data_IF_059089749380
#
_entry.id   IF_059089749380
#
_cell.length_a   1.000
_cell.length_b   1.000
_cell.length_c   1.000
_cell.angle_alpha   90.00
_cell.angle_beta   90.00
_cell.angle_gamma   90.00
#
_symmetry.space_group_name_H-M   'P 1'
#
loop_
_entity.id
_entity.type
_entity.pdbx_description
1 polymer ?
#
# COMPACT_ATOMS: atom_id res chain seq x y z
N UNK A 1 -30.37 -22.44 -21.44
CA UNK A 1 -30.36 -21.31 -22.48
C UNK A 1 -29.55 -20.46 -20.88
N UNK A 2 -28.93 -19.63 -21.61
CA UNK A 2 -28.14 -18.17 -20.92
C UNK A 2 -28.92 -17.42 -20.49
N UNK A 3 -29.15 -17.19 -19.32
CA UNK A 3 -30.03 -15.52 -19.05
C UNK A 3 -29.51 -14.84 -18.40
N UNK A 4 -29.08 -13.62 -18.73
CA UNK A 4 -28.82 -12.78 -18.06
C UNK A 4 -30.02 -11.27 -18.39
N UNK A 5 -30.25 -11.27 -16.96
CA UNK A 5 -31.03 -9.91 -16.53
C UNK A 5 -30.37 -9.47 -15.63
N UNK A 6 -31.64 -8.27 -15.37
CA UNK A 6 -31.58 -6.96 -14.17
C UNK A 6 -32.50 -7.62 -13.21
N UNK A 7 -31.47 -7.78 -12.20
CA UNK A 7 -32.17 -8.51 -10.92
C UNK A 7 -32.91 -7.36 -9.82
N UNK A 8 -34.28 -7.38 -10.25
CA UNK A 8 -34.95 -5.93 -9.55
C UNK A 8 -35.66 -6.73 -8.11
N UNK A 9 -35.03 -6.96 -6.94
CA UNK A 9 -35.92 -7.00 -5.82
C UNK A 9 -35.54 -6.40 -4.61
N UNK A 10 -36.37 -5.31 -4.91
CA UNK A 10 -36.89 -4.23 -3.56
C UNK A 10 -38.21 -4.24 -3.39
N UNK A 11 -38.40 -3.38 -2.17
CA UNK A 11 -39.57 -3.61 -1.91
C UNK A 11 -40.67 -2.22 -1.61
N UNK A 12 -39.03 -0.93 -1.68
CA UNK A 12 -39.08 0.56 -2.08
C UNK A 12 -39.64 0.72 -3.65
N UNK A 13 -40.70 1.93 -3.41
CA UNK A 13 -41.86 2.07 -4.20
C UNK A 13 -40.79 3.44 -4.99
N UNK A 14 -40.15 4.03 -4.48
CA UNK A 14 -39.79 5.48 -4.88
C UNK A 14 -37.91 5.51 -4.65
N UNK A 15 -36.73 6.17 -5.10
CA UNK A 15 -35.82 6.07 -4.67
C UNK A 15 -34.44 5.50 -5.33
N UNK A 16 -33.49 6.23 -5.23
CA UNK A 16 -32.12 5.53 -5.92
C UNK A 16 -31.96 4.04 -5.44
N UNK A 17 -31.19 2.83 -6.53
CA UNK A 17 -31.11 1.84 -6.03
C UNK A 17 -29.66 1.27 -6.75
N UNK A 18 -29.10 0.33 -6.04
CA UNK A 18 -27.83 -0.16 -6.80
C UNK A 18 -28.45 -0.98 -7.60
N UNK A 19 -27.64 -0.80 -8.99
CA UNK A 19 -27.83 -2.14 -10.22
C UNK A 19 -26.95 -3.64 -9.47
N UNK A 20 -28.30 -4.73 -9.85
CA UNK A 20 -27.81 -6.08 -10.12
C UNK A 20 -27.93 -6.93 -10.78
N UNK A 21 -27.13 -7.23 -11.57
CA UNK A 21 -27.19 -8.43 -12.55
C UNK A 21 -27.32 -10.09 -12.06
N UNK A 22 -27.59 -10.51 -12.83
CA UNK A 22 -28.14 -12.23 -12.40
C UNK A 22 -27.85 -13.06 -13.90
N UNK A 23 -27.02 -14.14 -13.98
CA UNK A 23 -26.19 -14.79 -15.17
C UNK A 23 -27.12 -16.05 -14.15
N UNK A 24 -27.69 -16.59 -15.23
CA UNK A 24 -28.22 -18.25 -15.22
C UNK A 24 -27.73 -18.89 -16.58
N UNK A 25 -27.01 -19.45 -16.36
CA UNK A 25 -27.04 -20.67 -17.28
C UNK A 25 -27.61 -22.43 -16.55
N UNK A 26 -28.61 -22.69 -17.12
CA UNK A 26 -29.04 -24.22 -16.78
C UNK A 26 -29.70 -24.34 -15.11
N UNK A 27 -29.13 -25.14 -14.52
CA UNK A 27 -29.21 -25.93 -13.05
C UNK A 27 -27.85 -25.54 -12.26
N UNK A 28 -26.63 -25.44 -13.42
CA UNK A 28 -25.51 -25.65 -12.65
C UNK A 28 -24.90 -24.01 -12.59
N UNK A 29 -25.04 -23.17 -13.13
CA UNK A 29 -24.59 -21.90 -12.85
C UNK A 29 -25.55 -20.81 -12.62
N UNK A 30 -26.20 -19.78 -11.32
CA UNK A 30 -26.57 -18.95 -11.07
C UNK A 30 -26.07 -18.06 -10.22
N UNK A 31 -25.15 -16.89 -11.54
CA UNK A 31 -24.41 -16.49 -10.71
C UNK A 31 -24.89 -14.18 -10.45
N UNK A 32 -24.10 -13.84 -9.69
CA UNK A 32 -24.56 -12.47 -9.29
C UNK A 32 -23.61 -11.48 -9.46
N UNK A 33 -24.05 -10.67 -9.78
CA UNK A 33 -23.27 -9.59 -10.43
C UNK A 33 -23.83 -8.22 -9.52
N UNK A 34 -22.76 -7.52 -8.70
CA UNK A 34 -23.49 -6.04 -7.95
C UNK A 34 -22.45 -4.99 -8.33
N UNK A 35 -23.19 -3.75 -8.96
CA UNK A 35 -22.68 -2.99 -10.16
C UNK A 35 -22.51 -1.59 -8.92
N UNK A 36 -21.69 -1.19 -9.20
CA UNK A 36 -21.53 0.48 -8.67
C UNK A 36 -22.48 1.57 -8.89
N UNK A 37 -23.14 1.37 -10.29
CA UNK A 37 -24.07 2.40 -10.57
C UNK A 37 -25.35 2.12 -9.90
N UNK A 38 -25.98 3.45 -9.40
CA UNK A 38 -27.09 3.85 -9.04
C UNK A 38 -27.92 4.43 -9.86
N UNK A 39 -29.33 3.61 -9.88
CA UNK A 39 -30.31 4.36 -10.75
C UNK A 39 -32.04 4.50 -10.09
N UNK A 40 -32.68 5.36 -10.59
CA UNK A 40 -33.85 5.54 -10.33
C UNK A 40 -34.66 4.43 -10.58
N UNK A 41 -35.89 3.79 -9.36
CA UNK A 41 -36.61 3.01 -9.79
C UNK A 41 -37.54 3.62 -10.97
N UNK A 42 -37.76 5.04 -11.40
CA UNK A 42 -38.41 5.32 -11.86
C UNK A 42 -38.09 5.00 -13.75
N UNK A 43 -36.81 5.13 -13.70
CA UNK A 43 -36.08 5.20 -14.91
C UNK A 43 -35.95 3.43 -15.23
N UNK A 44 -35.97 2.45 -14.44
CA UNK A 44 -35.73 1.14 -14.65
C UNK A 44 -37.30 0.60 -14.62
N UNK A 45 -37.99 1.39 -14.64
CA UNK A 45 -39.46 0.34 -14.99
C UNK A 45 -39.54 0.52 -16.66
N UNK A 46 -38.81 1.40 -17.01
CA UNK A 46 -38.82 1.79 -18.56
C UNK A 46 -37.73 0.56 -19.24
N UNK A 47 -37.45 -0.05 -18.56
CA UNK A 47 -36.45 -1.14 -19.36
C UNK A 47 -36.80 -2.42 -18.66
N UNK A 48 -36.88 -3.64 -19.84
CA UNK A 48 -36.77 -4.77 -19.13
C UNK A 48 -36.11 -5.43 -18.56
N UNK A 49 -36.29 -6.77 -18.35
CA UNK A 49 -35.56 -7.86 -17.08
C UNK A 49 -34.00 -8.01 -17.95
N UNK A 50 -34.13 -8.23 -19.40
CA UNK A 50 -33.18 -8.24 -20.50
C UNK A 50 -32.35 -6.82 -20.45
N UNK A 51 -32.22 -5.76 -20.03
CA UNK A 51 -31.99 -4.23 -20.35
C UNK A 51 -32.55 -3.95 -21.53
N UNK A 52 -33.57 -4.20 -22.23
CA UNK A 52 -33.71 -3.80 -23.50
C UNK A 52 -34.56 -2.85 -23.07
N UNK A 53 -35.14 -1.60 -23.84
CA UNK A 53 -36.81 -0.80 -23.76
C UNK A 53 -37.89 -1.42 -23.74
N UNK A 54 -38.79 -0.92 -22.91
CA UNK A 54 -40.20 -1.66 -22.91
C UNK A 54 -40.93 -0.90 -24.66
N UNK A 55 -41.51 -1.40 -24.92
CA UNK A 55 -42.76 -1.26 -26.30
C UNK A 55 -42.99 -0.09 -25.78
N UNK A 56 -43.19 0.83 -26.68
CA UNK A 56 -43.82 1.85 -26.37
C UNK A 56 -42.67 3.33 -25.60
N UNK A 57 -41.88 2.75 -24.78
CA UNK A 57 -41.10 4.12 -24.35
C UNK A 57 -40.24 4.77 -25.17
N UNK A 58 -40.36 6.76 -25.42
CA UNK A 58 -39.72 6.79 -25.87
C UNK A 58 -38.84 7.88 -25.26
N UNK A 59 -39.08 8.10 -23.85
CA UNK A 59 -38.20 9.04 -22.86
C UNK A 59 -37.64 8.30 -22.10
N UNK A 60 -36.57 8.28 -22.20
CA UNK A 60 -35.59 7.18 -21.16
C UNK A 60 -33.90 8.14 -21.04
N UNK A 61 -33.50 7.25 -19.85
CA UNK A 61 -32.06 7.83 -19.41
C UNK A 61 -31.05 7.46 -20.48
N UNK A 62 -30.56 7.91 -21.43
CA UNK A 62 -29.87 7.23 -22.00
C UNK A 62 -28.39 7.35 -21.54
N UNK A 63 -27.53 7.84 -20.75
CA UNK A 63 -26.84 7.44 -19.55
C UNK A 63 -26.71 6.27 -18.98
N UNK A 64 -27.71 5.99 -18.23
CA UNK A 64 -27.84 4.98 -17.49
C UNK A 64 -28.52 3.95 -18.50
N UNK A 65 -29.10 3.97 -19.47
CA UNK A 65 -29.06 2.45 -20.42
C UNK A 65 -27.73 2.39 -21.48
N UNK A 66 -26.39 3.16 -21.35
CA UNK A 66 -25.35 2.85 -21.76
C UNK A 66 -24.41 2.11 -20.78
N UNK A 67 -24.58 2.76 -19.39
CA UNK A 67 -24.08 1.54 -18.71
C UNK A 67 -24.44 0.59 -18.31
N UNK A 68 -25.66 0.08 -18.48
CA UNK A 68 -26.64 -1.16 -18.24
C UNK A 68 -25.72 -1.83 -19.38
N UNK A 69 -25.67 -1.25 -20.54
CA UNK A 69 -25.31 -1.99 -21.88
C UNK A 69 -23.75 -2.15 -21.54
N UNK A 70 -22.96 -1.87 -21.20
CA UNK A 70 -21.93 -1.86 -20.68
C UNK A 70 -21.41 -2.78 -19.73
N UNK A 71 -22.28 -2.99 -18.31
CA UNK A 71 -22.02 -3.72 -17.42
C UNK A 71 -23.03 -5.02 -17.95
N UNK A 72 -23.31 -5.13 -19.00
CA UNK A 72 -24.06 -6.67 -19.50
C UNK A 72 -23.09 -6.98 -20.25
N UNK A 73 -22.69 -6.39 -21.19
CA UNK A 73 -21.04 -6.17 -22.07
C UNK A 73 -19.81 -7.07 -21.38
N UNK A 74 -19.83 -6.69 -20.67
CA UNK A 74 -18.27 -6.91 -19.49
C UNK A 74 -19.36 -8.69 -18.60
N UNK A 75 -20.26 -8.67 -18.57
CA UNK A 75 -20.87 -9.77 -17.78
C UNK A 75 -20.58 -10.78 -18.84
N UNK A 76 -21.26 -10.42 -19.61
CA UNK A 76 -20.88 -11.75 -21.04
C UNK A 76 -19.95 -12.15 -21.38
N UNK A 77 -18.50 -10.86 -21.30
CA UNK A 77 -17.13 -11.34 -22.10
C UNK A 77 -16.65 -12.37 -21.02
N UNK A 78 -17.29 -11.64 -19.99
CA UNK A 78 -16.24 -11.95 -18.23
C UNK A 78 -16.61 -13.53 -18.41
N UNK A 79 -18.34 -14.03 -18.45
CA UNK A 79 -18.51 -15.35 -18.29
C UNK A 79 -18.23 -16.60 -19.37
N UNK A 80 -18.19 -16.34 -21.18
CA UNK A 80 -17.87 -16.56 -21.85
C UNK A 80 -15.63 -17.20 -21.87
N UNK A 81 -15.26 -15.64 -21.43
CA UNK A 81 -13.94 -16.41 -20.96
C UNK A 81 -13.46 -17.74 -20.24
N UNK A 82 -14.59 -17.24 -19.13
CA UNK A 82 -14.04 -18.67 -17.90
C UNK A 82 -14.86 -19.54 -18.68
N UNK A 83 -15.81 -19.63 -18.92
CA UNK A 83 -15.78 -21.06 -19.89
C UNK A 83 -15.20 -21.43 -20.93
N UNK A 84 -14.30 -20.36 -21.64
CA UNK A 84 -13.64 -21.15 -22.41
C UNK A 84 -11.88 -21.68 -21.79
N UNK A 85 -11.74 -21.33 -20.49
CA UNK A 85 -10.91 -21.28 -19.35
C UNK A 85 -11.35 -22.76 -18.68
N UNK A 86 -11.96 -22.98 -18.38
CA UNK A 86 -12.70 -23.55 -16.78
C UNK A 86 -14.14 -24.53 -17.56
N UNK A 87 -14.06 -25.61 -16.80
CA UNK A 87 -15.21 -26.01 -16.46
C UNK A 87 -16.56 -25.14 -15.57
N UNK A 88 -17.76 -25.47 -16.11
CA UNK A 88 -18.59 -24.58 -15.89
C UNK A 88 -18.92 -24.60 -13.78
N UNK A 89 -18.77 -25.85 -13.77
CA UNK A 89 -19.12 -26.02 -12.09
C UNK A 89 -17.68 -25.55 -11.08
N UNK A 90 -16.77 -24.87 -11.86
CA UNK A 90 -15.63 -24.58 -10.88
C UNK A 90 -15.66 -23.04 -11.21
N UNK A 91 -16.40 -22.10 -11.70
CA UNK A 91 -16.93 -21.13 -11.69
C UNK A 91 -17.47 -20.05 -10.60
N UNK A 92 -16.43 -20.15 -9.86
CA UNK A 92 -16.83 -19.39 -8.56
C UNK A 92 -17.52 -17.67 -8.54
N UNK A 93 -18.14 -17.58 -7.55
CA UNK A 93 -19.12 -16.04 -7.65
C UNK A 93 -17.41 -15.07 -7.66
N UNK A 94 -16.51 -15.49 -6.79
CA UNK A 94 -15.27 -14.16 -6.37
C UNK A 94 -14.73 -14.28 -8.01
N UNK A 95 -13.87 -15.16 -8.75
CA UNK A 95 -13.53 -15.07 -9.70
C UNK A 95 -14.24 -14.62 -10.83
N UNK A 96 -16.12 -14.84 -10.84
CA UNK A 96 -16.35 -14.36 -11.64
C UNK A 96 -16.89 -12.54 -11.56
N UNK A 97 -16.16 -12.36 -10.51
CA UNK A 97 -16.63 -11.06 -9.94
C UNK A 97 -15.57 -10.30 -10.12
N UNK A 98 -14.03 -10.88 -9.97
CA UNK A 98 -12.63 -10.23 -10.65
C UNK A 98 -12.73 -9.75 -11.81
N UNK A 99 -13.35 -11.19 -12.56
CA UNK A 99 -12.82 -11.51 -14.21
C UNK A 99 -14.18 -10.13 -14.52
N UNK A 100 -14.88 -9.90 -14.05
CA UNK A 100 -16.19 -8.69 -14.41
C UNK A 100 -15.23 -6.99 -14.24
N UNK A 101 -14.61 -6.93 -13.12
CA UNK A 101 -14.16 -6.24 -12.59
C UNK A 101 -12.87 -5.91 -13.67
N UNK A 102 -12.32 -6.47 -14.42
CA UNK A 102 -11.00 -6.45 -14.94
C UNK A 102 -11.67 -6.05 -16.61
N UNK A 103 -12.92 -6.30 -16.85
CA UNK A 103 -13.18 -5.84 -17.84
C UNK A 103 -13.96 -4.44 -18.14
N UNK A 104 -14.52 -4.44 -16.97
CA UNK A 104 -15.37 -2.83 -17.09
C UNK A 104 -13.98 -1.71 -16.58
N UNK A 105 -13.20 -2.05 -15.69
CA UNK A 105 -11.84 -1.41 -15.32
C UNK A 105 -10.52 -1.76 -16.05
N UNK A 106 -10.65 -1.51 -17.06
CA UNK A 106 -9.26 -2.20 -17.87
C UNK A 106 -8.06 -1.55 -17.49
N UNK A 107 -8.35 -0.13 -17.10
CA UNK A 107 -7.30 0.69 -16.58
C UNK A 107 -6.63 0.58 -15.15
N UNK A 108 -7.31 -0.53 -14.29
CA UNK A 108 -6.89 -0.92 -12.86
C UNK A 108 -6.06 -1.92 -13.63
N UNK A 109 -6.06 -2.53 -14.64
CA UNK A 109 -5.08 -3.97 -14.53
C UNK A 109 -4.40 -3.51 -15.98
N UNK A 110 -4.60 -2.28 -16.42
CA UNK A 110 -3.08 -1.84 -17.24
C UNK A 110 -2.44 -1.62 -16.66
N UNK A 111 -2.06 -0.97 -15.09
CA UNK A 111 -1.20 -0.72 -14.30
C UNK A 111 -0.57 -1.98 -14.07
N UNK A 112 -1.34 -2.74 -14.29
CA UNK A 112 -0.40 -4.42 -13.77
C UNK A 112 0.21 -5.20 -14.51
N UNK A 113 0.15 -4.57 -15.49
CA UNK A 113 0.43 -4.81 -16.63
C UNK A 113 1.79 -4.38 -17.36
N UNK A 114 1.93 -3.13 -17.10
CA UNK A 114 3.15 -2.40 -17.30
C UNK A 114 4.15 -3.10 -16.30
N UNK A 115 4.91 -3.91 -16.86
CA UNK A 115 6.00 -4.06 -15.38
C UNK A 115 6.88 -2.71 -14.93
N UNK A 116 6.66 -2.31 -13.85
CA UNK A 116 6.65 -1.14 -13.26
C UNK A 116 8.49 -1.49 -12.38
N UNK A 117 9.19 -0.05 -13.19
CA UNK A 117 10.59 -0.21 -12.40
C UNK A 117 10.43 -0.28 -11.00
N UNK A 118 11.38 -0.66 -10.18
CA UNK A 118 11.97 -0.71 -8.98
C UNK A 118 11.59 0.18 -8.61
N UNK A 119 11.83 2.12 -8.99
CA UNK A 119 11.87 3.21 -8.76
C UNK A 119 10.00 3.84 -8.64
N UNK A 120 9.79 3.21 -10.14
CA UNK A 120 8.26 3.46 -10.24
C UNK A 120 7.20 2.51 -8.84
N UNK A 121 7.35 1.12 -8.99
CA UNK A 121 6.63 0.49 -7.82
C UNK A 121 6.72 0.75 -6.16
N UNK A 122 8.43 1.44 -6.52
CA UNK A 122 8.33 1.72 -4.61
C UNK A 122 7.84 3.10 -4.26
N UNK A 123 7.44 3.85 -5.73
CA UNK A 123 6.99 5.48 -5.63
C UNK A 123 5.49 4.86 -5.16
N UNK A 124 4.95 4.19 -5.69
CA UNK A 124 3.57 3.80 -6.03
C UNK A 124 3.33 2.93 -4.32
N UNK A 125 4.28 2.67 -3.41
CA UNK A 125 4.14 2.04 -2.18
C UNK A 125 3.90 3.08 -1.30
N UNK A 126 4.62 4.25 -1.47
CA UNK A 126 4.81 5.35 -0.90
C UNK A 126 3.34 6.21 -1.19
N UNK A 127 2.89 6.08 -1.85
CA UNK A 127 1.77 6.92 -2.20
C UNK A 127 0.71 6.26 -1.93
N UNK A 128 0.50 5.22 -1.95
CA UNK A 128 -0.67 4.23 -1.58
C UNK A 128 -0.40 4.35 0.04
N UNK A 129 0.76 3.70 0.68
CA UNK A 129 0.97 3.65 1.86
C UNK A 129 0.36 5.14 2.75
N UNK A 130 0.66 6.25 1.86
CA UNK A 130 0.19 7.19 2.96
C UNK A 130 -1.17 7.65 2.75
N UNK A 131 -1.48 7.61 1.03
CA UNK A 131 -3.23 7.58 1.14
C UNK A 131 -3.87 6.86 1.78
N UNK A 132 -4.04 5.62 2.63
CA UNK A 132 -4.66 4.76 3.01
C UNK A 132 -4.15 5.00 4.46
N UNK A 133 -3.61 5.83 4.71
CA UNK A 133 -3.35 6.52 6.43
C UNK A 133 -2.44 5.65 7.25
N UNK A 134 -1.82 4.29 6.43
CA UNK A 134 -0.77 3.54 7.12
C UNK A 134 0.65 4.12 7.44
N UNK A 135 1.07 4.98 6.56
CA UNK A 135 2.09 5.81 6.54
C UNK A 135 2.10 7.14 7.23
N UNK A 136 2.53 7.74 8.40
CA UNK A 136 2.94 8.75 9.09
C UNK A 136 3.62 9.51 8.06
N UNK A 137 3.45 11.06 7.96
CA UNK A 137 3.48 11.96 7.29
C UNK A 137 5.75 11.74 7.67
N UNK A 138 6.33 11.98 8.59
CA UNK A 138 7.83 11.54 9.24
C UNK A 138 7.88 10.28 8.58
N UNK A 139 7.32 9.14 8.43
CA UNK A 139 7.72 7.85 7.89
C UNK A 139 7.77 8.23 6.11
N UNK A 140 6.86 8.90 5.61
CA UNK A 140 7.12 9.03 3.84
C UNK A 140 8.09 10.04 3.79
N UNK A 141 8.54 10.51 4.60
CA UNK A 141 9.88 11.65 4.27
C UNK A 141 11.31 10.38 4.25
N UNK A 142 11.11 8.97 5.33
CA UNK A 142 12.25 8.86 5.56
C UNK A 142 11.94 7.85 4.29
N UNK A 143 10.44 7.07 3.54
CA UNK A 143 10.75 6.21 2.32
C UNK A 143 11.45 7.16 0.92
N UNK A 144 11.18 8.35 0.85
CA UNK A 144 11.70 9.32 -0.10
C UNK A 144 13.05 9.25 0.36
N UNK A 145 13.76 9.47 1.75
CA UNK A 145 15.01 9.60 1.71
C UNK A 145 15.87 8.25 1.24
N UNK A 146 15.06 7.51 1.55
CA UNK A 146 15.66 5.83 0.98
C UNK A 146 15.75 6.30 -0.73
N UNK A 147 14.27 6.43 -1.23
CA UNK A 147 14.14 6.51 -2.76
C UNK A 147 15.20 6.87 -3.15
N UNK A 148 15.52 8.45 -2.58
CA UNK A 148 16.53 9.22 -3.42
C UNK A 148 18.09 8.47 -3.63
N UNK A 149 18.37 8.13 -2.57
CA UNK A 149 19.25 7.37 -2.18
C UNK A 149 19.72 6.29 -3.35
N UNK A 150 18.10 5.33 -3.52
CA UNK A 150 18.48 4.06 -4.74
C UNK A 150 18.26 4.30 -5.78
N UNK A 151 17.66 6.03 -6.64
CA UNK A 151 17.40 6.10 -7.56
C UNK A 151 19.30 6.60 -7.68
N UNK A 152 19.97 7.50 -6.96
CA UNK A 152 21.84 7.49 -7.14
C UNK A 152 22.16 6.49 -7.39
N UNK A 153 22.22 5.06 -6.76
CA UNK A 153 22.79 4.11 -6.89
C UNK A 153 22.38 3.51 -8.29
N UNK A 154 21.11 3.15 -8.45
CA UNK A 154 20.94 2.49 -9.50
C UNK A 154 21.24 3.45 -10.61
N UNK A 155 21.16 4.56 -10.70
CA UNK A 155 21.92 5.74 -12.02
C UNK A 155 23.04 5.49 -12.33
N UNK A 156 24.39 5.37 -10.81
CA UNK A 156 25.64 4.91 -10.90
C UNK A 156 25.63 3.46 -11.97
N UNK A 157 24.74 2.75 -11.75
CA UNK A 157 24.82 1.40 -11.92
C UNK A 157 24.35 1.28 -13.26
N UNK A 158 23.61 2.10 -14.22
CA UNK A 158 22.89 1.98 -15.16
C UNK A 158 21.97 0.92 -15.04
N UNK A 159 21.48 0.87 -13.99
CA UNK A 159 20.03 0.11 -14.07
C UNK A 159 18.63 0.74 -13.40
N UNK A 160 18.22 2.04 -13.45
CA UNK A 160 17.31 3.18 -13.50
C UNK A 160 15.85 1.91 -13.56
N UNK A 161 16.12 0.47 -14.64
CA UNK A 161 15.37 -0.23 -15.54
C UNK A 161 14.94 -1.30 -15.19
N UNK A 162 15.57 -1.61 -13.88
CA UNK A 162 15.98 -3.08 -13.23
C UNK A 162 14.27 -3.27 -12.52
N UNK A 163 13.45 -4.44 -12.33
CA UNK A 163 12.51 -4.74 -11.99
C UNK A 163 12.80 -5.45 -10.49
N UNK A 164 11.42 -5.19 -9.55
CA UNK A 164 11.83 -5.65 -8.37
C UNK A 164 11.89 -7.04 -8.02
N UNK A 165 11.62 -7.85 -9.07
CA UNK A 165 11.52 -9.63 -9.29
C UNK A 165 13.27 -9.74 -9.52
N UNK A 166 14.12 -8.89 -10.20
CA UNK A 166 15.13 -8.87 -10.56
C UNK A 166 16.38 -8.54 -9.84
N UNK A 167 15.68 -8.03 -8.73
CA UNK A 167 17.13 -6.88 -7.90
C UNK A 167 17.34 -8.27 -6.68
N UNK A 168 18.53 -8.35 -7.01
CA UNK A 168 19.28 -9.60 -6.49
C UNK A 168 19.90 -9.45 -4.67
N UNK A 169 20.14 -11.04 -4.23
CA UNK A 169 20.61 -10.47 -2.77
C UNK A 169 21.82 -9.99 -2.66
N UNK A 170 22.44 -10.16 -4.29
CA UNK A 170 23.86 -9.60 -4.51
C UNK A 170 23.49 -7.73 -4.93
N UNK A 171 22.64 -7.39 -5.05
CA UNK A 171 22.52 -6.11 -5.66
C UNK A 171 21.99 -5.78 -4.39
N UNK A 172 21.48 -6.64 -3.29
CA UNK A 172 21.37 -5.89 -1.97
C UNK A 172 22.42 -5.61 -1.44
N UNK A 173 23.42 -6.44 -1.62
CA UNK A 173 24.94 -6.04 -0.46
C UNK A 173 25.44 -5.14 -1.25
N UNK A 174 25.17 -4.76 -2.18
CA UNK A 174 26.27 -3.88 -3.73
C UNK A 174 25.28 -2.43 -2.80
N UNK A 175 23.97 -2.72 -2.85
CA UNK A 175 23.44 -1.21 -2.06
C UNK A 175 23.73 -1.18 -0.36
N UNK A 176 23.73 -1.72 0.06
CA UNK A 176 24.66 -1.67 1.36
C UNK A 176 25.64 -0.99 1.60
N UNK A 177 26.62 -1.76 0.98
CA UNK A 177 28.24 -1.17 0.39
C UNK A 177 27.84 0.59 0.08
N UNK A 178 27.13 0.74 -1.11
CA UNK A 178 27.38 2.02 -1.51
C UNK A 178 26.27 3.11 -0.42
N UNK A 179 25.31 2.59 0.47
CA UNK A 179 25.32 3.40 1.54
C UNK A 179 26.17 3.64 2.96
N UNK A 180 26.67 2.79 2.98
CA UNK A 180 28.13 3.03 3.96
C UNK A 180 28.78 3.97 3.22
N UNK A 181 28.96 4.00 1.95
CA UNK A 181 30.48 4.88 1.26
C UNK A 181 30.06 5.68 0.37
N UNK A 182 28.70 6.22 0.31
CA UNK A 182 27.91 7.15 -0.49
C UNK A 182 29.07 8.28 -0.84
N UNK A 183 29.53 8.62 0.12
CA UNK A 183 30.44 9.75 0.14
C UNK A 183 31.75 9.97 -0.73
N UNK A 184 31.90 8.91 -0.96
CA UNK A 184 33.28 8.59 -2.30
C UNK A 184 32.50 8.73 -3.62
N UNK A 185 31.36 8.71 -4.27
CA UNK A 185 30.55 9.13 -4.76
C UNK A 185 29.98 10.96 -5.38
N UNK A 186 30.41 11.38 -4.63
CA UNK A 186 30.17 12.70 -4.56
C UNK A 186 30.58 13.21 -5.33
N UNK A 187 32.38 13.32 -5.27
CA UNK A 187 33.24 13.52 -6.03
C UNK A 187 33.07 13.00 -7.70
N UNK A 188 32.82 11.91 -7.49
CA UNK A 188 32.92 10.67 -8.86
C UNK A 188 31.74 11.42 -9.77
N UNK A 189 30.35 11.63 -8.99
CA UNK A 189 29.30 12.11 -9.53
C UNK A 189 28.59 13.64 -9.39
N UNK A 190 29.12 14.32 -9.48
CA UNK A 190 29.09 15.75 -8.83
C UNK A 190 27.32 16.42 -8.85
N UNK A 191 26.85 16.02 -10.17
CA UNK A 191 26.01 16.51 -10.97
C UNK A 191 24.46 15.58 -10.56
N UNK A 192 24.81 14.57 -9.70
CA UNK A 192 23.85 13.28 -8.76
C UNK A 192 23.10 14.30 -7.06
N UNK A 193 24.32 14.88 -7.35
CA UNK A 193 24.16 15.75 -5.79
C UNK A 193 24.12 17.41 -5.69
N UNK A 194 23.51 17.81 -6.97
CA UNK A 194 23.37 19.01 -7.68
C UNK A 194 22.44 20.10 -6.65
N UNK A 195 21.26 18.97 -6.96
CA UNK A 195 19.62 19.58 -6.54
C UNK A 195 19.36 19.33 -4.53
N UNK A 196 20.74 18.31 -4.21
CA UNK A 196 20.42 18.45 -2.68
C UNK A 196 20.87 19.31 -1.38
N UNK A 197 20.39 19.79 -0.81
CA UNK A 197 21.15 20.93 0.28
C UNK A 197 22.41 19.90 0.86
N UNK A 198 23.28 21.47 0.58
CA UNK A 198 24.79 21.02 1.01
C UNK A 198 25.18 20.37 2.77
N UNK A 199 24.42 21.08 3.50
CA UNK A 199 23.92 20.19 4.59
C UNK A 199 23.15 18.63 4.83
N UNK A 200 23.09 18.04 3.73
CA UNK A 200 22.71 16.85 3.33
C UNK A 200 23.53 15.90 2.61
N UNK A 201 24.05 16.83 1.77
CA UNK A 201 25.47 16.40 1.28
C UNK A 201 26.29 15.14 1.97
N UNK A 202 26.30 13.86 1.65
CA UNK A 202 27.04 12.71 2.61
C UNK A 202 28.39 13.07 2.23
N UNK A 203 28.99 13.17 3.20
CA UNK A 203 30.41 13.72 3.28
C UNK A 203 31.44 12.75 4.15
N UNK A 204 30.81 11.61 4.94
CA UNK A 204 31.42 10.82 5.77
C UNK A 204 30.86 9.43 5.63
N UNK A 205 31.75 8.43 5.70
CA UNK A 205 30.57 7.08 5.78
C UNK A 205 30.07 7.03 6.90
N UNK A 206 28.80 6.18 6.32
CA UNK A 206 27.29 6.53 7.25
C UNK A 206 27.83 5.22 8.55
N UNK A 207 26.81 5.80 9.89
CA UNK A 207 26.96 4.53 11.36
C UNK A 207 26.09 4.09 10.52
N UNK A 208 26.91 2.13 11.02
CA UNK A 208 25.62 0.96 10.80
C UNK A 208 24.35 0.76 11.22
N UNK A 209 23.69 1.83 12.16
CA UNK A 209 22.38 1.95 12.40
C UNK A 209 21.45 2.85 11.54
N UNK A 210 22.17 3.68 10.93
CA UNK A 210 21.46 4.38 9.69
C UNK A 210 21.55 3.85 8.54
N UNK A 211 22.16 2.56 7.89
CA UNK A 211 22.29 1.50 7.13
C UNK A 211 21.12 0.77 7.36
N UNK A 212 20.76 0.21 8.83
CA UNK A 212 20.45 -0.54 8.90
C UNK A 212 19.07 -0.22 8.88
N UNK A 213 18.53 0.67 9.56
CA UNK A 213 17.49 1.68 9.34
C UNK A 213 16.77 1.60 7.71
N UNK A 214 17.41 2.23 7.04
CA UNK A 214 17.38 1.60 5.54
C UNK A 214 17.09 0.85 4.79
N UNK A 215 17.93 0.05 5.41
CA UNK A 215 17.41 -1.43 4.28
C UNK A 215 16.38 -2.33 5.49
N UNK A 216 15.63 -1.66 6.62
CA UNK A 216 14.56 -2.47 6.79
C UNK A 216 13.60 -1.34 6.34
N UNK A 217 13.82 -0.47 5.97
CA UNK A 217 12.92 0.75 5.16
C UNK A 217 12.23 -0.46 3.79
N UNK A 218 13.53 -0.14 3.01
CA UNK A 218 13.70 -1.09 1.82
C UNK A 218 13.16 -2.73 1.83
N UNK A 219 12.98 -3.69 3.17
CA UNK A 219 12.69 -4.86 3.41
C UNK A 219 11.18 -4.74 3.83
N UNK A 220 10.40 -3.64 4.47
CA UNK A 220 9.27 -3.20 4.46
C UNK A 220 8.36 -3.24 2.86
N UNK A 221 9.24 -2.57 1.95
CA UNK A 221 8.72 -2.65 0.72
C UNK A 221 8.89 -4.05 0.12
N UNK A 222 9.99 -4.99 0.23
CA UNK A 222 9.65 -6.19 -0.05
C UNK A 222 8.96 -7.30 0.21
N UNK A 223 8.71 -6.65 1.59
CA UNK A 223 7.26 -7.76 2.17
C UNK A 223 6.21 -7.49 1.32
N UNK A 224 6.08 -5.94 1.63
CA UNK A 224 4.46 -6.00 0.61
C UNK A 224 4.26 -6.33 -0.24
N UNK A 225 5.26 -6.31 -1.24
CA UNK A 225 5.51 -7.22 -2.65
C UNK A 225 4.93 -8.76 -2.50
N UNK A 226 6.09 -9.61 -1.77
CA UNK A 226 5.56 -10.47 -1.40
C UNK A 226 4.25 -11.00 -0.83
N UNK A 227 3.66 -10.34 0.08
CA UNK A 227 1.99 -10.16 0.57
C UNK A 227 0.91 -9.97 -0.53
N UNK A 228 1.16 -9.39 -1.97
CA UNK A 228 0.90 -9.11 -3.21
C UNK A 228 0.81 -10.00 -4.25
N UNK A 229 1.64 -10.95 -3.97
CA UNK A 229 1.99 -12.09 -4.98
C UNK A 229 3.09 -11.47 -6.32
N UNK A 230 3.46 -10.10 -6.49
CA UNK A 230 4.10 -9.42 -7.24
C UNK A 230 5.80 -10.27 -7.26
N UNK A 231 5.97 -10.92 -6.68
CA UNK A 231 7.18 -11.63 -6.07
C UNK A 231 7.17 -12.82 -5.07
N UNK A 232 8.25 -13.76 -5.82
CA UNK A 232 8.11 -15.56 -5.07
C UNK A 232 8.73 -15.05 -3.89
N UNK A 233 9.82 -14.61 -4.02
CA UNK A 233 10.86 -14.21 -2.93
C UNK A 233 11.64 -13.42 -3.27
N UNK A 234 11.72 -12.37 -1.90
CA UNK A 234 11.94 -11.26 -1.48
C UNK A 234 13.66 -11.24 -1.60
N UNK A 235 14.52 -10.50 -1.96
CA UNK A 235 16.04 -10.32 -2.12
C UNK A 235 16.40 -10.72 -0.27
N UNK A 236 15.68 -10.04 0.61
CA UNK A 236 15.74 -10.31 2.22
C UNK A 236 15.65 -12.12 2.46
N UNK A 237 15.06 -12.33 1.95
CA UNK A 237 15.20 -13.76 2.32
C UNK A 237 15.99 -14.69 1.72
N UNK A 238 16.46 -14.60 0.17
CA UNK A 238 17.42 -15.26 -0.55
C UNK A 238 18.97 -14.94 0.30
N UNK A 239 19.25 -13.85 1.45
CA UNK A 239 20.43 -13.76 1.90
C UNK A 239 20.49 -14.92 3.42
N UNK A 240 21.54 -15.53 2.93
CA UNK A 240 21.54 -16.80 4.45
C UNK A 240 22.08 -16.14 5.62
N UNK A 241 21.93 -17.31 6.52
CA UNK A 241 21.91 -16.45 8.05
C UNK A 241 23.15 -15.76 8.65
N UNK A 242 24.11 -15.73 7.99
CA UNK A 242 25.20 -14.77 8.20
C UNK A 242 25.04 -13.42 7.81
N UNK A 243 24.90 -13.34 6.25
CA UNK A 243 24.84 -12.21 5.63
C UNK A 243 23.29 -11.56 6.21
N UNK A 244 21.92 -12.17 6.43
CA UNK A 244 20.90 -11.60 6.82
C UNK A 244 21.17 -10.63 8.58
N UNK A 245 22.06 -11.54 9.28
CA UNK A 245 22.39 -11.38 10.17
C UNK A 245 23.66 -9.51 10.52
N UNK A 246 24.21 -9.54 9.81
CA UNK A 246 25.28 -8.26 9.12
C UNK A 246 24.40 -7.26 8.85
N UNK A 247 23.55 -7.44 7.73
CA UNK A 247 22.93 -6.45 7.04
C UNK A 247 21.88 -6.01 8.01
N UNK A 248 21.43 -6.35 8.86
CA UNK A 248 20.26 -5.73 9.87
C UNK A 248 20.77 -5.42 11.16
N UNK A 249 22.11 -5.99 11.65
CA UNK A 249 22.76 -5.39 13.14
C UNK A 249 22.72 -4.12 13.22
N UNK A 250 21.94 -3.91 14.51
CA UNK A 250 22.18 -2.46 14.95
C UNK A 250 23.59 -2.54 16.49
N UNK A 251 23.89 -1.71 16.68
CA UNK A 251 24.97 -1.26 17.41
C UNK A 251 24.78 -0.57 18.20
N UNK A 252 24.21 -0.65 20.32
CA UNK A 252 24.49 0.77 20.27
C UNK A 252 25.57 0.80 21.57
N UNK A 253 26.02 1.43 22.06
CA UNK A 253 27.12 1.55 23.12
C UNK A 253 26.47 1.55 24.36
N UNK A 254 27.41 1.08 25.16
CA UNK A 254 26.66 1.26 26.38
C UNK A 254 26.64 2.25 27.18
N UNK A 255 25.95 3.05 27.64
CA UNK A 255 25.37 4.18 28.30
C UNK A 255 26.70 4.46 28.97
N UNK A 256 27.49 5.26 28.18
CA UNK A 256 29.10 6.13 28.52
C UNK A 256 28.73 7.28 29.47
N UNK A 257 28.83 7.50 30.92
CA UNK A 257 28.77 9.20 31.43
C UNK A 257 27.44 10.02 30.82
N UNK A 258 26.25 9.76 31.60
CA UNK A 258 25.86 11.31 31.66
C UNK A 258 25.75 12.30 32.59
N UNK A 259 25.80 12.87 32.24
CA UNK A 259 25.55 14.33 33.38
C UNK A 259 24.98 14.48 34.60
N UNK A 260 24.51 14.74 35.66
CA UNK A 260 24.11 14.37 36.76
C UNK A 260 22.86 14.93 36.05
N UNK A 261 22.38 15.98 35.47
CA UNK A 261 21.40 16.55 35.24
C UNK A 261 20.62 15.31 34.41
N UNK A 262 21.39 15.15 33.51
CA UNK A 262 20.63 13.85 32.55
C UNK A 262 20.64 12.90 32.83
N UNK A 263 21.29 12.06 33.87
CA UNK A 263 21.12 10.77 34.58
C UNK A 263 19.81 11.15 35.04
N UNK A 264 19.57 12.44 36.02
CA UNK A 264 17.97 12.25 36.59
C UNK A 264 17.18 12.65 35.43
N UNK A 265 16.73 13.44 34.94
CA UNK A 265 15.87 13.24 33.66
C UNK A 265 15.61 11.61 32.92
N UNK A 266 16.96 10.97 32.53
CA UNK A 266 16.86 9.78 32.18
C UNK A 266 16.47 8.33 33.11
N UNK A 267 16.23 8.73 34.82
CA UNK A 267 15.69 8.10 35.55
C UNK A 267 14.49 8.06 35.45
N UNK A 268 13.90 9.36 35.39
CA UNK A 268 12.62 9.81 35.50
C UNK A 268 11.90 9.46 34.06
N UNK A 269 12.20 9.68 32.64
CA UNK A 269 11.93 8.88 32.11
C UNK A 269 11.54 7.59 32.33
N UNK A 270 12.78 6.51 32.34
CA UNK A 270 12.55 5.36 32.75
C UNK A 270 11.26 5.10 33.81
N UNK A 271 11.14 5.52 34.93
CA UNK A 271 10.50 5.19 35.82
C UNK A 271 9.01 5.29 35.37
N UNK A 272 8.73 6.69 34.28
CA UNK A 272 7.49 6.83 33.64
C UNK A 272 7.05 5.36 32.23
N UNK A 273 8.16 5.05 31.67
CA UNK A 273 8.34 4.57 30.52
C UNK A 273 7.84 5.47 29.67
N UNK A 274 7.96 6.25 29.25
CA UNK A 274 7.48 7.30 28.44
C UNK A 274 8.56 7.36 27.74
N UNK A 275 7.94 7.79 25.85
CA UNK A 275 8.39 8.04 24.66
C UNK A 275 9.10 9.58 25.20
N UNK A 276 10.14 9.63 24.44
CA UNK A 276 11.34 11.20 25.15
C UNK A 276 10.46 12.04 24.54
N UNK A 277 9.64 12.30 23.31
CA UNK A 277 8.04 13.57 22.62
C UNK A 277 7.46 13.93 23.65
N UNK A 278 7.29 12.49 24.73
CA UNK A 278 5.90 12.87 25.62
C UNK A 278 6.73 13.06 26.87
N UNK A 279 7.59 12.53 27.26
CA UNK A 279 8.66 13.40 28.14
C UNK A 279 9.05 14.69 28.13
N UNK A 280 9.34 15.41 26.91
CA UNK A 280 9.83 16.23 26.41
C UNK A 280 8.52 17.11 26.83
N UNK A 281 7.20 16.61 26.32
CA UNK A 281 5.64 17.65 26.88
C UNK A 281 5.52 17.80 28.21
N UNK A 282 6.04 17.06 29.15
CA UNK A 282 5.73 17.06 30.43
C UNK A 282 5.69 18.63 30.86
N UNK A 283 5.35 19.15 31.63
CA UNK A 283 4.83 20.43 32.14
C UNK A 283 4.28 20.29 33.62
N UNK A 284 4.20 20.73 34.43
CA UNK A 284 3.53 21.10 36.32
C UNK A 284 2.60 21.13 36.02
N UNK A 285 1.93 21.34 34.85
CA UNK A 285 0.21 21.66 34.59
C UNK A 285 -0.10 20.34 34.43
N UNK A 286 0.59 18.97 33.68
CA UNK A 286 -0.17 17.94 34.04
C UNK A 286 0.22 17.17 35.12
N UNK A 287 0.92 17.41 36.35
CA UNK A 287 1.29 17.13 37.80
C UNK A 287 0.16 16.99 38.50
N UNK A 288 -0.76 15.94 38.64
CA UNK A 288 -1.45 16.13 39.91
C UNK A 288 -0.79 15.93 40.96
N UNK A 289 -0.60 16.40 42.67
CA UNK A 289 -0.29 16.06 43.67
C UNK A 289 -1.69 15.15 44.58
N UNK A 290 -1.37 14.21 44.84
CA UNK A 290 -2.46 13.69 45.78
C UNK A 290 -1.85 13.23 47.29
N UNK A 291 -2.61 13.60 48.23
CA UNK A 291 -1.94 13.28 49.20
C UNK A 291 -2.06 11.95 49.75
N UNK A 292 -1.41 11.15 49.77
CA UNK A 292 -1.86 9.98 50.24
C UNK A 292 0.18 9.42 51.43
N UNK A 293 -0.34 9.64 53.09
CA UNK A 293 0.16 9.21 53.78
C UNK A 293 1.95 8.12 53.54
N UNK A 294 2.90 8.36 52.95
CA UNK A 294 3.82 7.26 53.20
C UNK A 294 4.33 7.82 51.66
N UNK A 295 4.92 8.17 51.18
CA UNK A 295 6.08 8.62 49.86
C UNK A 295 5.57 7.59 49.00
N UNK A 296 4.54 7.54 48.15
CA UNK A 296 4.51 7.72 46.97
C UNK A 296 4.06 8.69 45.69
N UNK A 297 4.68 9.82 45.14
CA UNK A 297 3.76 10.88 44.43
C UNK A 297 2.94 9.73 42.72
N UNK A 298 1.79 9.42 42.94
CA UNK A 298 1.34 8.91 41.74
C UNK A 298 1.59 10.28 40.84
N UNK A 299 2.32 10.62 39.89
CA UNK A 299 2.26 11.51 38.82
C UNK A 299 0.71 11.26 37.44
N UNK A 300 -0.24 11.03 37.70
CA UNK A 300 -1.13 10.81 36.52
C UNK A 300 -0.74 11.43 35.44
N UNK A 301 -0.50 11.19 34.39
CA UNK A 301 -0.26 12.11 33.07
C UNK A 301 -1.49 11.65 32.18
N UNK A 302 -2.49 12.80 32.71
CA UNK A 302 -3.47 12.43 31.51
C UNK A 302 -3.46 12.79 29.85
N UNK A 303 -3.36 11.41 29.19
CA UNK A 303 -3.65 11.32 27.55
C UNK A 303 -4.53 12.21 27.29
N UNK A 304 -4.61 13.27 26.64
CA UNK A 304 -5.91 13.45 25.47
C UNK A 304 -5.77 12.78 24.48
#
# INVERSE_FOLDING_TARGET
MKGLTLFRRTTKSEGMIKLRFRLKDGREVDLYHKSETKADIKDLTKLEDAGELRPKVSIYNHELKEKIDREMSAIETAYIELCAKMDKSLITATLFEETICRHLHPQNYIAVTKEETLLERYTRFIKEGYRDGTFAEKRMLQYNGLYNELKRYLTIRNQLNVLPKSFSADDLMKLRLFLFEEYKYVEKYPALYSEIKERCIPSKERAQNTVAIKLRILQAFYTELEDRDEIDVSAFRKLDKNRRKVVMKESYDAPVYLLQEAKEAFLLQCTFGSHIDDFNSLNMDKVLSVPRGFLTYAICLRKH
#
